data_IF_259931380824
#
_entry.id   IF_259931380824
#
_cell.length_a   1.000
_cell.length_b   1.000
_cell.length_c   1.000
_cell.angle_alpha   90.00
_cell.angle_beta   90.00
_cell.angle_gamma   90.00
#
_symmetry.space_group_name_H-M   'P 1'
#
loop_
_entity.id
_entity.type
_entity.pdbx_description
1 polymer ?
#
# COMPACT_ATOMS: atom_id res chain seq x y z
N UNK A 1 4.44 -10.54 0.43
CA UNK A 1 5.86 -9.48 1.02
C UNK A 1 6.77 -9.62 2.10
N UNK A 2 6.91 -11.10 2.74
CA UNK A 2 7.86 -11.16 3.10
C UNK A 2 9.32 -11.91 1.98
N UNK A 3 8.60 -12.50 1.09
CA UNK A 3 9.26 -13.14 0.27
C UNK A 3 10.15 -11.99 -0.57
N UNK A 4 9.54 -10.39 -1.11
CA UNK A 4 9.84 -9.71 -1.32
C UNK A 4 10.76 -8.49 -0.80
N UNK A 5 10.67 -8.64 0.88
CA UNK A 5 11.43 -8.38 1.94
C UNK A 5 13.11 -8.93 1.97
N UNK A 6 12.59 -10.49 1.94
CA UNK A 6 14.12 -11.12 2.02
C UNK A 6 14.80 -11.02 0.57
N UNK A 7 14.01 -10.98 -0.33
CA UNK A 7 15.13 -9.98 -2.03
C UNK A 7 15.55 -8.51 -2.00
N UNK A 8 14.72 -7.94 -1.29
CA UNK A 8 15.23 -6.66 -1.07
C UNK A 8 16.36 -6.61 -0.04
N UNK A 9 16.44 -7.86 0.62
CA UNK A 9 17.46 -7.69 1.86
C UNK A 9 18.96 -8.38 1.18
N UNK A 10 18.37 -9.60 0.16
CA UNK A 10 19.77 -10.37 -0.94
C UNK A 10 20.22 -8.93 -1.88
N UNK A 11 19.39 -8.23 -2.12
CA UNK A 11 20.11 -7.65 -3.57
C UNK A 11 20.23 -6.39 -2.67
N UNK A 12 20.40 -5.49 -1.50
CA UNK A 12 21.07 -4.18 -0.63
C UNK A 12 22.07 -5.02 -0.27
N UNK A 13 22.30 -6.14 0.01
CA UNK A 13 23.79 -7.19 0.48
C UNK A 13 24.65 -7.38 -0.57
N UNK A 14 23.95 -7.33 -1.87
CA UNK A 14 25.39 -7.76 -2.89
C UNK A 14 26.46 -6.49 -2.94
N UNK A 15 27.87 -7.29 -3.39
CA UNK A 15 28.77 -5.88 -3.31
C UNK A 15 28.60 -4.70 -4.31
N UNK A 16 27.60 -4.61 -5.05
CA UNK A 16 27.61 -4.10 -6.20
C UNK A 16 26.35 -2.71 -5.75
N UNK A 17 25.97 -3.13 -4.24
CA UNK A 17 25.07 -2.18 -4.05
C UNK A 17 25.42 -1.50 -2.48
N UNK A 18 26.36 -1.76 -1.89
CA UNK A 18 26.98 -1.30 -0.74
C UNK A 18 27.56 0.43 -0.49
N UNK A 19 27.32 1.07 -1.84
CA UNK A 19 27.82 2.50 -1.93
C UNK A 19 26.37 2.83 -2.44
N UNK A 20 25.17 2.49 -2.82
CA UNK A 20 24.00 2.98 -3.01
C UNK A 20 23.61 3.80 -2.26
N UNK A 21 23.35 5.22 -2.83
CA UNK A 21 22.81 5.97 -2.02
C UNK A 21 21.13 5.92 -1.56
N UNK A 22 20.61 5.36 -2.49
CA UNK A 22 19.33 4.87 -2.26
C UNK A 22 18.83 3.89 -1.32
N UNK A 23 19.77 2.27 -1.61
CA UNK A 23 19.85 1.77 -0.49
C UNK A 23 20.25 1.95 0.90
N UNK A 24 20.99 2.82 1.01
CA UNK A 24 21.68 3.52 2.38
C UNK A 24 20.30 4.46 2.89
N UNK A 25 19.64 5.59 2.45
CA UNK A 25 18.63 6.25 2.34
C UNK A 25 17.76 6.13 3.30
N UNK A 26 17.40 4.96 2.93
CA UNK A 26 15.84 3.95 3.22
C UNK A 26 16.06 2.58 4.73
N UNK A 27 17.80 2.40 4.86
CA UNK A 27 18.07 1.81 5.70
C UNK A 27 17.36 1.38 7.26
N UNK A 28 17.55 2.92 7.79
CA UNK A 28 16.76 2.90 9.22
C UNK A 28 15.11 3.09 9.13
N UNK A 29 14.47 3.84 8.19
CA UNK A 29 13.48 3.37 7.93
C UNK A 29 12.73 1.59 7.97
N UNK A 30 13.62 1.19 7.20
CA UNK A 30 13.32 -0.75 6.74
C UNK A 30 13.67 -1.19 8.01
N UNK A 31 14.57 -1.01 9.02
CA UNK A 31 14.55 -1.14 10.28
C UNK A 31 13.53 -1.11 11.24
N UNK A 32 12.99 0.10 11.40
CA UNK A 32 11.87 0.74 12.10
C UNK A 32 10.18 0.03 11.35
N UNK A 33 10.10 -0.61 10.23
CA UNK A 33 9.24 -1.36 9.97
C UNK A 33 9.43 -2.69 9.95
N UNK A 34 10.52 -2.86 10.33
CA UNK A 34 10.39 -4.38 10.48
C UNK A 34 10.37 -4.79 12.27
N UNK A 35 10.80 -4.02 13.00
CA UNK A 35 10.56 -3.84 14.47
C UNK A 35 8.87 -3.37 14.69
N UNK A 36 8.68 -2.60 14.09
CA UNK A 36 6.80 -2.23 13.99
C UNK A 36 6.06 -3.12 13.45
N UNK A 37 6.41 -3.79 12.88
CA UNK A 37 5.73 -5.03 12.38
C UNK A 37 5.56 -6.16 13.36
N UNK A 38 7.16 -6.42 13.89
CA UNK A 38 7.20 -7.59 14.30
C UNK A 38 5.94 -7.58 15.90
N UNK A 39 6.25 -6.03 16.05
CA UNK A 39 5.37 -5.12 17.55
C UNK A 39 3.79 -5.39 17.60
N UNK A 40 3.48 -4.74 16.32
CA UNK A 40 1.71 -4.69 15.65
C UNK A 40 1.88 -6.92 15.80
N UNK A 41 1.83 -7.39 15.44
CA UNK A 41 1.91 -8.96 15.44
C UNK A 41 1.27 -9.31 16.59
N UNK A 42 2.23 -9.27 17.44
CA UNK A 42 2.37 -9.53 19.27
C UNK A 42 1.41 -8.79 19.70
N UNK A 43 0.69 -7.57 19.34
CA UNK A 43 0.09 -6.63 20.26
C UNK A 43 -1.23 -7.01 19.32
N UNK A 44 -1.49 -7.02 18.13
CA UNK A 44 -2.82 -7.69 17.46
C UNK A 44 -3.29 -9.17 18.24
N UNK A 45 -1.99 -10.29 18.33
CA UNK A 45 -2.43 -11.69 19.01
C UNK A 45 -2.70 -11.13 20.36
N UNK A 46 -2.41 -9.99 21.16
CA UNK A 46 -3.04 -10.17 22.65
C UNK A 46 -3.77 -9.23 22.69
N UNK A 47 -4.82 -8.71 21.06
CA UNK A 47 -5.83 -8.05 21.51
C UNK A 47 -5.62 -6.71 22.27
N UNK A 48 -4.35 -5.99 22.32
CA UNK A 48 -4.07 -4.66 22.64
C UNK A 48 -3.89 -3.66 21.11
N UNK A 49 -5.56 -3.44 20.97
CA UNK A 49 -5.75 -2.85 19.28
C UNK A 49 -5.20 -1.40 19.13
N UNK A 50 -5.41 -0.88 20.65
CA UNK A 50 -5.43 0.76 20.33
C UNK A 50 -3.75 1.16 20.03
N UNK A 51 -2.84 0.07 21.18
CA UNK A 51 -1.45 -0.08 20.79
C UNK A 51 -0.85 -0.61 19.32
N UNK A 52 -1.64 -1.63 19.45
CA UNK A 52 -1.67 -2.27 17.91
C UNK A 52 -1.50 -1.25 16.70
N UNK A 53 -2.62 -0.03 16.57
CA UNK A 53 -3.03 1.08 15.36
C UNK A 53 -1.94 2.03 15.81
N UNK A 54 -1.40 2.39 17.00
CA UNK A 54 0.08 3.19 17.08
C UNK A 54 0.92 2.64 16.64
N UNK A 55 1.39 1.47 17.06
CA UNK A 55 2.74 0.70 15.82
C UNK A 55 2.43 0.47 14.59
N UNK A 56 1.17 0.40 14.33
CA UNK A 56 1.11 0.71 13.07
C UNK A 56 1.29 1.68 11.82
N UNK A 57 0.76 3.17 12.73
CA UNK A 57 0.81 4.04 12.31
C UNK A 57 2.46 4.56 12.14
N UNK A 58 3.06 4.26 12.71
CA UNK A 58 4.82 3.93 12.86
C UNK A 58 5.07 3.51 11.85
N UNK A 59 4.62 1.95 11.38
CA UNK A 59 4.93 1.38 10.51
C UNK A 59 4.30 2.09 9.18
N UNK A 60 3.28 2.48 9.11
CA UNK A 60 2.92 3.24 8.30
C UNK A 60 3.91 4.33 7.67
N UNK A 61 4.20 5.43 8.83
CA UNK A 61 5.09 6.47 8.05
C UNK A 61 6.04 5.72 7.82
N UNK A 62 6.69 4.67 8.38
CA UNK A 62 8.71 4.67 7.87
C UNK A 62 8.00 4.13 6.43
N UNK A 63 6.90 2.99 5.71
CA UNK A 63 6.87 2.53 4.36
C UNK A 63 7.05 3.50 3.55
N UNK A 64 5.66 4.97 4.22
CA UNK A 64 5.60 6.06 2.92
C UNK A 64 7.03 6.66 3.15
N UNK A 65 7.82 7.01 4.10
CA UNK A 65 9.15 7.32 3.74
C UNK A 65 9.50 6.34 2.89
N UNK A 66 9.92 5.28 2.96
CA UNK A 66 10.55 4.48 2.31
C UNK A 66 9.87 4.59 0.62
N UNK A 67 9.07 4.79 0.68
CA UNK A 67 8.24 4.91 -0.72
C UNK A 67 8.42 6.65 -1.99
N UNK A 68 8.79 7.27 -0.85
CA UNK A 68 9.07 8.76 -1.08
C UNK A 68 10.54 9.13 -1.20
N UNK A 69 11.06 8.08 -0.46
CA UNK A 69 12.79 8.33 -1.19
C UNK A 69 13.33 7.34 -2.02
N UNK A 70 12.30 6.20 -2.38
CA UNK A 70 12.85 5.65 -3.89
C UNK A 70 12.23 6.09 -4.87
N UNK A 71 11.28 7.32 -4.65
CA UNK A 71 10.32 7.90 -5.90
C UNK A 71 11.65 8.83 -6.76
N UNK A 72 11.30 8.74 -8.25
CA UNK A 72 10.45 8.18 -8.97
C UNK A 72 10.87 7.17 -9.50
N UNK A 73 9.63 6.14 -9.82
CA UNK A 73 9.49 4.44 -10.04
C UNK A 73 9.96 4.66 -11.69
N UNK A 74 9.79 5.94 -12.29
CA UNK A 74 10.07 5.85 -13.79
C UNK A 74 11.09 6.28 -14.60
N UNK A 75 12.61 6.69 -13.52
CA UNK A 75 13.63 7.19 -14.25
C UNK A 75 14.75 6.41 -13.72
N UNK A 76 15.47 5.65 -14.67
CA UNK A 76 16.79 5.28 -14.04
C UNK A 76 16.93 4.07 -13.31
N UNK A 77 15.77 3.42 -12.79
CA UNK A 77 15.75 1.85 -12.14
C UNK A 77 15.45 0.95 -13.13
N UNK A 78 16.73 0.05 -12.55
CA UNK A 78 17.56 -1.22 -13.25
C UNK A 78 16.19 -2.65 -12.79
N UNK A 79 16.07 -3.21 -13.93
CA UNK A 79 15.33 -4.24 -13.83
C UNK A 79 14.86 -5.05 -11.99
N UNK A 80 16.50 -5.58 -11.77
CA UNK A 80 16.12 -5.82 -10.18
C UNK A 80 15.88 -5.06 -9.51
N UNK A 81 16.33 -3.71 -9.24
CA UNK A 81 16.04 -3.10 -8.05
C UNK A 81 14.15 -2.76 -8.26
N UNK A 82 13.86 -2.93 -9.48
CA UNK A 82 12.32 -2.67 -9.17
C UNK A 82 11.40 -4.01 -8.97
N UNK A 83 11.90 -5.01 -9.39
CA UNK A 83 11.63 -6.06 -8.72
C UNK A 83 12.21 -6.70 -7.44
N UNK A 84 13.08 -6.50 -6.95
CA UNK A 84 13.68 -6.31 -5.54
C UNK A 84 13.22 -5.56 -4.60
N UNK A 85 13.18 -4.57 -5.12
CA UNK A 85 12.69 -3.03 -3.96
C UNK A 85 11.45 -2.31 -3.86
N UNK A 86 11.55 -1.56 -5.11
CA UNK A 86 10.31 -0.64 -5.64
C UNK A 86 8.70 -1.61 -5.45
N UNK A 87 8.97 -2.48 -6.01
CA UNK A 87 7.36 -3.47 -6.69
C UNK A 87 7.15 -4.32 -4.90
N UNK A 88 7.88 -4.67 -4.02
CA UNK A 88 7.84 -5.21 -2.70
C UNK A 88 7.55 -4.16 -2.13
N UNK A 89 7.99 -3.21 -1.51
CA UNK A 89 7.80 -2.03 -0.53
C UNK A 89 6.21 -1.59 -1.16
N UNK A 90 6.34 -1.40 -2.15
CA UNK A 90 4.61 -0.71 -3.15
C UNK A 90 3.53 -1.69 -2.39
N UNK A 91 3.79 -3.15 -2.37
CA UNK A 91 2.73 -3.87 -2.23
C UNK A 91 2.71 -4.18 -0.26
N UNK A 92 3.96 -3.78 -0.06
CA UNK A 92 3.80 -3.81 2.06
C UNK A 92 2.92 -2.41 2.22
N UNK A 93 3.04 -1.29 1.26
CA UNK A 93 2.52 -0.31 1.51
C UNK A 93 1.18 0.27 1.41
N UNK A 94 1.22 -0.71 0.27
CA UNK A 94 -0.48 -0.98 -0.55
C UNK A 94 -1.54 -2.01 0.77
N UNK A 95 -0.74 -3.02 1.45
CA UNK A 95 -1.08 -4.02 2.51
C UNK A 95 -1.47 -3.30 3.84
N UNK A 96 -0.43 -2.06 4.30
CA UNK A 96 -0.66 -1.52 5.37
C UNK A 96 -1.60 -0.50 5.53
N UNK A 97 -1.69 0.29 4.41
CA UNK A 97 -2.70 0.91 4.19
C UNK A 97 -4.22 0.56 4.64
N UNK A 98 -4.55 -0.46 4.04
CA UNK A 98 -5.88 -1.54 4.20
C UNK A 98 -5.65 -1.71 5.69
N UNK A 99 -4.32 -2.48 6.37
CA UNK A 99 -4.63 -2.81 7.35
C UNK A 99 -4.73 -1.85 8.67
N UNK A 100 -4.15 -0.65 8.17
CA UNK A 100 -4.37 0.68 8.97
C UNK A 100 -6.41 1.08 9.18
N UNK A 101 -7.08 0.87 7.93
CA UNK A 101 -8.47 1.05 7.76
C UNK A 101 -8.99 0.03 8.60
N UNK A 102 -8.83 -1.23 8.45
CA UNK A 102 -9.29 -2.07 9.11
C UNK A 102 -8.89 -2.20 10.89
N UNK A 103 -7.73 -1.92 11.32
CA UNK A 103 -7.51 -1.69 12.80
C UNK A 103 -8.22 -0.46 13.28
N UNK A 104 -8.02 0.40 12.80
CA UNK A 104 -8.86 2.04 12.84
C UNK A 104 -10.19 1.33 13.51
N UNK A 105 -10.87 0.36 12.82
CA UNK A 105 -12.40 -0.22 12.84
C UNK A 105 -12.56 -0.95 13.72
N UNK A 106 -11.28 -2.12 13.83
CA UNK A 106 -11.40 -2.59 15.58
C UNK A 106 -11.11 -1.98 16.31
N UNK A 107 -10.11 -1.16 16.48
CA UNK A 107 -10.09 -0.47 18.02
C UNK A 107 -11.59 0.63 18.13
N UNK A 108 -12.22 1.13 17.22
CA UNK A 108 -13.41 1.59 17.22
C UNK A 108 -14.42 0.41 17.78
N UNK A 109 -14.77 -0.27 17.30
CA UNK A 109 -15.42 -1.61 17.67
C UNK A 109 -15.15 -1.91 19.24
N UNK A 110 -13.50 -1.97 19.85
CA UNK A 110 -13.68 -2.82 21.37
C UNK A 110 -13.72 -1.67 21.96
N UNK A 111 -13.75 -0.01 21.97
CA UNK A 111 -14.13 0.77 22.63
C UNK A 111 -15.77 0.77 22.16
N UNK A 112 -16.62 0.14 21.89
CA UNK A 112 -18.22 -0.37 21.83
C UNK A 112 -19.06 0.70 21.36
N UNK A 113 -17.79 1.87 20.17
CA UNK A 113 -18.73 2.29 19.42
C UNK A 113 -19.56 1.86 18.37
N UNK A 114 -20.60 2.29 18.26
CA UNK A 114 -21.79 1.53 17.29
C UNK A 114 -21.47 2.20 16.02
N UNK A 115 -20.86 3.27 16.25
CA UNK A 115 -20.81 3.87 14.87
C UNK A 115 -21.53 5.26 14.95
N UNK A 116 -22.25 5.47 16.07
CA UNK A 116 -23.15 7.17 15.74
C UNK A 116 -22.68 8.18 15.84
N UNK A 117 -22.92 8.71 14.68
CA UNK A 117 -24.16 8.80 13.75
C UNK A 117 -24.41 8.13 12.71
N UNK A 118 -23.46 7.20 12.10
CA UNK A 118 -23.90 6.17 11.17
C UNK A 118 -24.17 4.83 11.27
N UNK A 119 -24.94 4.49 10.70
CA UNK A 119 -24.98 2.82 10.47
C UNK A 119 -23.30 2.07 9.59
N UNK A 120 -22.99 0.71 10.85
CA UNK A 120 -22.27 0.45 10.57
C UNK A 120 -21.67 -0.15 8.65
N UNK A 121 -22.89 0.02 8.22
CA UNK A 121 -22.68 0.05 6.95
C UNK A 121 -22.41 1.10 6.09
N UNK A 122 -22.45 2.35 6.38
CA UNK A 122 -22.25 2.98 6.26
C UNK A 122 -20.83 3.79 6.15
N UNK A 123 -20.15 2.95 7.59
CA UNK A 123 -18.84 3.13 8.01
C UNK A 123 -18.23 2.49 7.26
N UNK A 124 -18.28 1.28 6.38
CA UNK A 124 -17.83 0.16 6.03
C UNK A 124 -17.72 1.01 4.38
N UNK A 125 -18.76 1.76 3.93
CA UNK A 125 -18.37 2.40 2.56
C UNK A 125 -17.66 3.51 2.68
N UNK A 126 -17.84 4.33 3.51
CA UNK A 126 -16.93 5.51 4.14
C UNK A 126 -15.17 5.11 4.17
N UNK A 127 -14.98 3.88 4.84
CA UNK A 127 -13.87 3.54 4.56
C UNK A 127 -13.21 2.93 3.71
N UNK A 128 -13.98 2.16 2.39
CA UNK A 128 -13.45 1.74 1.07
C UNK A 128 -13.78 3.07 0.13
N UNK A 129 -14.50 3.90 0.19
CA UNK A 129 -14.18 5.18 -0.02
C UNK A 129 -12.96 5.98 0.02
N UNK A 130 -12.36 6.27 1.50
CA UNK A 130 -11.15 6.69 1.55
C UNK A 130 -10.04 6.07 1.42
N UNK A 131 -10.33 4.36 1.03
CA UNK A 131 -9.13 3.69 0.86
C UNK A 131 -9.04 3.86 -1.21
N UNK A 132 -10.07 3.83 -1.56
CA UNK A 132 -10.07 4.52 -3.32
C UNK A 132 -9.85 5.49 -3.21
N UNK A 133 -10.00 6.60 -2.93
CA UNK A 133 -9.14 8.03 -2.99
C UNK A 133 -7.79 7.85 -3.03
N UNK A 134 -7.09 6.95 -2.10
CA UNK A 134 -5.78 6.66 -1.37
C UNK A 134 -5.10 5.95 -3.36
N UNK A 135 -5.90 5.07 -3.40
CA UNK A 135 -5.99 4.05 -4.57
C UNK A 135 -5.47 4.79 -5.80
N UNK A 136 -6.93 5.64 -6.00
CA UNK A 136 -6.38 6.61 -7.80
C UNK A 136 -5.73 7.57 -7.56
N UNK A 137 -4.76 7.77 -5.92
CA UNK A 137 -3.46 8.35 -6.48
C UNK A 137 -2.61 7.88 -6.83
N UNK A 138 -2.48 6.58 -6.19
CA UNK A 138 -1.23 5.68 -6.77
C UNK A 138 -1.52 5.59 -8.29
N UNK A 139 -2.66 5.36 -8.82
CA UNK A 139 -3.07 4.73 -9.68
C UNK A 139 -2.79 5.68 -11.09
N UNK A 140 -3.22 6.84 -10.78
CA UNK A 140 -2.85 8.29 -12.09
C UNK A 140 -1.88 8.90 -11.50
N UNK A 141 -1.15 9.29 -10.41
CA UNK A 141 -0.71 10.34 -10.48
C UNK A 141 1.03 9.39 -10.43
N UNK A 142 1.29 8.38 -8.96
CA UNK A 142 2.27 7.57 -8.82
C UNK A 142 2.62 6.44 -10.10
N UNK A 143 1.60 6.02 -10.91
CA UNK A 143 1.54 5.14 -11.83
C UNK A 143 2.38 3.78 -11.16
N UNK A 144 1.11 3.39 -9.98
CA UNK A 144 1.96 2.31 -9.22
C UNK A 144 1.02 0.87 -9.50
N UNK A 145 1.36 0.55 -9.87
CA UNK A 145 0.15 -0.61 -10.16
C UNK A 145 0.14 -1.82 -9.23
N UNK A 146 1.60 -2.16 -8.47
CA UNK A 146 1.52 -2.88 -7.27
C UNK A 146 0.77 -2.30 -6.19
N UNK A 147 0.85 -1.52 -6.02
CA UNK A 147 0.18 -0.83 -4.83
C UNK A 147 -1.69 -0.74 -4.96
N UNK A 148 -2.17 -0.51 -6.30
CA UNK A 148 -3.02 -0.58 -6.46
C UNK A 148 -4.22 -1.91 -6.34
N UNK A 149 -3.29 -2.90 -7.24
CA UNK A 149 -3.46 -4.14 -7.50
C UNK A 149 -3.85 -4.69 -5.78
N UNK A 150 -2.87 -4.51 -4.63
CA UNK A 150 -3.32 -4.75 -2.87
C UNK A 150 -4.53 -4.42 -2.82
N UNK A 151 -4.87 -3.39 -2.90
CA UNK A 151 -6.30 -2.61 -2.74
C UNK A 151 -7.17 -3.31 -3.59
N UNK A 152 -7.31 -3.64 -4.69
CA UNK A 152 -8.43 -4.18 -5.87
C UNK A 152 -8.33 -5.61 -4.90
N UNK A 153 -7.62 -6.34 -4.32
CA UNK A 153 -7.58 -7.72 -3.76
C UNK A 153 -8.01 -7.66 -2.67
N UNK A 154 -8.03 -6.13 -1.52
CA UNK A 154 -8.75 -6.07 -0.56
C UNK A 154 -9.84 -6.00 -0.74
N UNK A 155 -10.41 -5.05 -1.64
CA UNK A 155 -11.94 -4.84 -2.00
C UNK A 155 -12.49 -5.72 -2.60
N UNK A 156 -12.18 -6.94 -3.28
CA UNK A 156 -12.43 -8.53 -3.42
C UNK A 156 -13.06 -9.65 -1.99
N UNK A 157 -12.32 -9.33 -1.13
CA UNK A 157 -12.01 -9.61 -0.43
C UNK A 157 -12.84 -9.07 0.82
N UNK A 158 -13.16 -7.58 0.87
CA UNK A 158 -14.31 -7.51 1.38
C UNK A 158 -15.98 -8.00 0.91
N UNK A 159 -16.28 -7.68 -0.77
CA UNK A 159 -17.46 -7.95 -1.04
C UNK A 159 -17.75 -9.50 -0.91
N UNK A 160 -16.64 -10.24 -0.76
CA UNK A 160 -17.17 -11.71 -0.05
C UNK A 160 -17.38 -12.15 0.92
N UNK A 161 -16.99 -11.48 1.78
CA UNK A 161 -17.03 -11.35 3.31
C UNK A 161 -18.37 -10.42 3.92
N UNK A 162 -18.88 -9.61 2.45
CA UNK A 162 -19.99 -8.76 3.23
C UNK A 162 -20.67 -9.01 2.12
N UNK A 163 -21.16 -10.07 1.75
CA UNK A 163 -22.07 -10.56 0.64
C UNK A 163 -23.62 -10.45 1.11
N UNK A 164 -23.07 -10.76 2.20
CA UNK A 164 -24.78 -10.61 3.19
C UNK A 164 -25.23 -8.78 3.48
N UNK A 165 -24.66 -8.23 2.99
CA UNK A 165 -24.68 -6.56 3.43
C UNK A 165 -24.54 -6.41 1.99
N UNK A 166 -25.62 -6.01 1.08
CA UNK A 166 -25.55 -6.03 -0.88
C UNK A 166 -24.72 -4.43 -0.88
N UNK A 167 -25.25 -3.15 0.38
CA UNK A 167 -25.09 -1.96 -0.56
C UNK A 167 -23.34 -1.88 -0.22
N UNK A 168 -22.39 -2.45 1.29
CA UNK A 168 -21.12 -2.83 1.26
C UNK A 168 -20.28 -3.63 0.08
N UNK A 169 -21.58 -4.89 -0.35
CA UNK A 169 -20.35 -5.62 -1.48
C UNK A 169 -20.50 -4.72 -2.64
N UNK A 170 -21.48 -4.32 -3.04
CA UNK A 170 -21.20 -3.58 -4.25
C UNK A 170 -20.57 -2.49 -4.37
N UNK A 171 -20.55 -2.08 -3.15
CA UNK A 171 -19.46 -0.63 -3.54
C UNK A 171 -18.16 -1.08 -3.11
N UNK A 172 -17.48 -2.21 -2.77
CA UNK A 172 -16.27 -2.61 -2.85
C UNK A 172 -15.72 -3.05 -3.90
N UNK A 173 -17.06 -4.34 -4.81
CA UNK A 173 -16.67 -4.29 -6.52
C UNK A 173 -16.88 -3.32 -7.25
N UNK A 174 -17.65 -1.85 -6.99
CA UNK A 174 -17.59 -0.62 -7.93
C UNK A 174 -16.27 -0.51 -7.88
N UNK A 175 -15.72 -0.35 -6.35
CA UNK A 175 -14.19 0.72 -6.46
C UNK A 175 -13.10 -0.11 -6.78
N UNK A 176 -13.37 -1.86 -6.58
CA UNK A 176 -12.60 -2.22 -7.17
C UNK A 176 -12.12 -2.56 -8.51
N UNK A 177 -13.35 -2.31 -9.74
CA UNK A 177 -13.54 -2.15 -10.54
C UNK A 177 -13.10 -0.84 -11.28
N UNK A 178 -12.98 0.65 -10.80
CA UNK A 178 -12.50 1.71 -10.85
C UNK A 178 -11.54 1.62 -10.68
N UNK A 179 -10.82 1.18 -9.59
CA UNK A 179 -8.86 1.44 -9.52
C UNK A 179 -8.46 0.32 -10.10
N UNK A 180 -9.00 -0.94 -11.05
CA UNK A 180 -8.47 -1.39 -12.16
C UNK A 180 -8.74 -0.38 -13.64
N UNK A 181 -9.65 -0.16 -13.58
CA UNK A 181 -9.65 1.28 -14.96
C UNK A 181 -8.53 2.36 -14.49
N UNK A 182 -8.79 2.75 -13.79
CA UNK A 182 -7.78 3.58 -12.98
C UNK A 182 -6.17 3.18 -13.63
N UNK A 183 -5.70 2.54 -13.18
CA UNK A 183 -4.56 2.03 -13.13
C UNK A 183 -4.22 1.77 -14.95
N UNK A 184 -5.18 0.94 -15.60
CA UNK A 184 -5.39 0.80 -16.94
C UNK A 184 -4.59 2.29 -17.37
N UNK A 185 -5.41 2.84 -17.44
CA UNK A 185 -5.79 4.72 -17.84
C UNK A 185 -4.01 4.98 -17.34
N UNK A 186 -3.72 5.16 -16.04
CA UNK A 186 -2.45 5.64 -15.54
C UNK A 186 -1.24 5.26 -16.79
N UNK A 187 -1.49 3.95 -16.88
CA UNK A 187 -0.23 2.71 -17.23
C UNK A 187 -0.44 3.77 -18.82
N UNK A 188 -1.29 3.89 -19.50
CA UNK A 188 -1.67 3.93 -21.09
C UNK A 188 -1.22 4.92 -20.88
N UNK A 189 -1.53 6.37 -20.14
CA UNK A 189 -0.90 7.74 -20.28
C UNK A 189 0.82 7.83 -20.13
N UNK A 190 0.93 7.22 -19.12
CA UNK A 190 2.46 6.92 -18.98
C UNK A 190 3.49 6.47 -20.42
N UNK A 191 3.32 5.26 -20.98
CA UNK A 191 3.49 4.88 -22.38
C UNK A 191 3.55 5.91 -23.26
N UNK A 192 2.43 7.00 -23.82
CA UNK A 192 2.57 7.97 -24.39
C UNK A 192 3.52 8.71 -24.14
N UNK A 193 3.31 9.52 -22.89
CA UNK A 193 4.33 10.48 -22.56
C UNK A 193 6.18 10.19 -22.73
N UNK A 194 6.25 8.66 -22.16
CA UNK A 194 7.67 8.43 -22.92
C UNK A 194 7.30 8.63 -24.32
N UNK A 195 6.77 8.06 -25.13
CA UNK A 195 7.02 7.58 -26.76
C UNK A 195 7.24 9.37 -27.82
N UNK A 196 6.29 10.33 -26.88
CA UNK A 196 6.25 11.65 -27.50
C UNK A 196 7.58 12.29 -27.22
N UNK A 197 8.28 11.96 -26.33
CA UNK A 197 9.56 12.55 -26.09
C UNK A 197 10.42 12.29 -27.86
N UNK A 198 10.93 13.33 -28.64
CA UNK A 198 11.91 13.25 -30.00
C UNK A 198 13.02 12.47 -29.30
N UNK A 199 13.43 11.70 -30.01
CA UNK A 199 14.90 11.04 -29.74
C UNK A 199 15.82 12.49 -30.22
N UNK A 200 16.28 13.14 -29.16
CA UNK A 200 17.30 13.99 -29.04
C UNK A 200 18.56 13.41 -30.22
N UNK A 201 18.83 13.78 -30.78
CA UNK A 201 20.06 13.27 -31.65
C UNK A 201 21.53 12.96 -30.98
N UNK A 202 21.87 11.79 -31.15
CA UNK A 202 23.08 11.48 -31.11
C UNK A 202 23.80 11.69 -32.04
#
# INVERSE_FOLDING_TARGET
IYLGLLAYMVFQALPSQRTNPRMRSIGWLYVASGVANSVWIFLWHYNQFAWSLVVMLVLLASLVGIYLRLSPFTRGVGAAERWTTHIPFSIYLGWITVATVANTATVLLDWNWSGGPLSPALWAILMIAVATVLGLIFALREVNPAYVLVLVWAFAGIAVKQSATPAVAWTAIGAAVLLVVAVVAGLLRNRRSVRSQPLANN
#
